data_IF_486169741390
#
_entry.id   IF_486169741390
#
_cell.length_a   1.000
_cell.length_b   1.000
_cell.length_c   1.000
_cell.angle_alpha   90.00
_cell.angle_beta   90.00
_cell.angle_gamma   90.00
#
_symmetry.space_group_name_H-M   'P 1'
#
loop_
_entity.id
_entity.type
_entity.pdbx_description
1 polymer ?
#
# COMPACT_ATOMS: atom_id res chain seq x y z
N UNK A 1 -5.37 -33.34 -17.87
CA UNK A 1 -5.92 -33.18 -17.20
C UNK A 1 -6.82 -32.12 -16.92
N UNK A 2 -8.03 -31.77 -17.38
CA UNK A 2 -8.79 -30.41 -16.93
C UNK A 2 -8.43 -30.06 -15.69
N UNK A 3 -8.05 -29.45 -15.06
CA UNK A 3 -8.11 -28.88 -13.35
C UNK A 3 -9.34 -29.23 -12.74
N UNK A 4 -10.06 -30.44 -12.75
CA UNK A 4 -11.61 -30.77 -11.89
C UNK A 4 -11.94 -29.55 -10.75
N UNK A 5 -10.87 -28.92 -10.23
CA UNK A 5 -11.37 -27.95 -9.25
C UNK A 5 -11.47 -26.42 -9.41
N UNK A 6 -11.01 -25.95 -10.97
CA UNK A 6 -11.00 -24.37 -11.42
C UNK A 6 -13.02 -24.58 -11.43
N UNK A 7 -13.24 -25.59 -11.20
CA UNK A 7 -14.99 -25.42 -11.45
C UNK A 7 -15.79 -25.62 -10.54
N UNK A 8 -15.00 -25.47 -9.15
CA UNK A 8 -15.97 -25.32 -7.99
C UNK A 8 -16.19 -24.18 -7.69
N UNK A 9 -15.51 -22.90 -7.62
CA UNK A 9 -16.04 -21.50 -7.38
C UNK A 9 -16.31 -20.91 -8.44
N UNK A 10 -17.47 -19.95 -8.57
CA UNK A 10 -17.97 -19.48 -9.64
C UNK A 10 -18.32 -17.80 -9.26
N UNK A 11 -18.31 -17.11 -10.27
CA UNK A 11 -18.92 -15.16 -10.05
C UNK A 11 -20.12 -15.43 -9.53
N UNK A 12 -20.45 -14.56 -8.85
CA UNK A 12 -21.88 -14.84 -8.28
C UNK A 12 -22.00 -12.69 -8.33
N UNK A 13 -22.97 -12.58 -8.13
CA UNK A 13 -23.83 -10.62 -8.06
C UNK A 13 -24.36 -10.95 -6.50
N UNK A 14 -24.06 -9.52 -5.57
CA UNK A 14 -24.74 -9.31 -4.25
C UNK A 14 -25.45 -7.94 -5.06
N UNK A 15 -26.40 -7.63 -3.50
CA UNK A 15 -26.70 -6.19 -3.70
C UNK A 15 -25.91 -5.04 -3.73
N UNK A 16 -24.40 -5.58 -2.83
CA UNK A 16 -24.16 -4.12 -2.29
C UNK A 16 -23.17 -3.85 -3.17
N UNK A 17 -23.04 -4.58 -4.48
CA UNK A 17 -22.65 -4.04 -5.36
C UNK A 17 -22.03 -2.89 -6.40
N UNK A 18 -21.42 -2.03 -6.88
CA UNK A 18 -21.13 -0.96 -7.19
C UNK A 18 -21.25 -1.02 -8.86
N UNK A 19 -22.49 -0.65 -9.24
CA UNK A 19 -22.57 -0.72 -11.01
C UNK A 19 -21.49 0.98 -11.21
N UNK A 20 -20.62 0.20 -12.27
CA UNK A 20 -19.90 1.18 -12.43
C UNK A 20 -20.18 1.61 -14.11
N UNK A 21 -21.26 0.90 -14.74
CA UNK A 21 -21.73 1.27 -15.95
C UNK A 21 -21.26 -0.17 -16.50
N UNK A 22 -20.34 -0.32 -17.01
CA UNK A 22 -19.71 -1.07 -17.76
C UNK A 22 -18.80 -2.71 -16.35
N UNK A 23 -18.95 -2.96 -15.34
CA UNK A 23 -19.05 -3.63 -14.59
C UNK A 23 -19.19 -3.58 -12.86
N UNK A 24 -19.69 -4.25 -12.74
CA UNK A 24 -19.91 -4.74 -11.06
C UNK A 24 -19.00 -4.60 -10.18
N UNK A 25 -18.55 -3.60 -9.34
CA UNK A 25 -17.56 -3.59 -8.39
C UNK A 25 -17.76 -3.98 -6.97
N UNK A 26 -17.18 -4.44 -6.05
CA UNK A 26 -16.02 -5.44 -6.50
C UNK A 26 -16.17 -6.85 -7.18
N UNK A 27 -15.68 -7.66 -7.80
CA UNK A 27 -15.89 -8.63 -8.39
C UNK A 27 -16.07 -10.12 -6.91
N UNK A 28 -17.14 -10.97 -7.02
CA UNK A 28 -17.26 -11.43 -6.18
C UNK A 28 -17.04 -12.99 -6.83
N UNK A 29 -16.29 -13.92 -5.93
CA UNK A 29 -16.43 -15.38 -6.11
C UNK A 29 -17.06 -16.06 -5.17
N UNK A 30 -17.80 -17.05 -4.99
CA UNK A 30 -18.06 -17.77 -4.04
C UNK A 30 -17.94 -19.84 -4.73
N UNK A 31 -18.24 -20.14 -3.43
CA UNK A 31 -17.95 -21.85 -3.91
C UNK A 31 -18.75 -22.46 -4.84
N UNK A 32 -19.46 -23.20 -5.85
CA UNK A 32 -20.63 -23.31 -6.11
C UNK A 32 -21.24 -24.68 -5.36
N UNK A 33 -22.78 -23.70 -4.91
CA UNK A 33 -23.68 -24.97 -4.18
C UNK A 33 -23.72 -26.30 -5.27
N UNK A 34 -23.42 -27.38 -5.07
CA UNK A 34 -23.73 -28.69 -6.07
C UNK A 34 -23.67 -29.38 -5.12
N UNK A 35 -25.04 -30.35 -5.12
CA UNK A 35 -25.48 -31.85 -5.22
C UNK A 35 -24.55 -32.47 -5.18
N UNK A 36 -23.07 -32.57 -5.45
CA UNK A 36 -22.25 -33.46 -6.02
C UNK A 36 -21.01 -33.43 -5.20
N UNK A 37 -20.71 -34.53 -4.88
CA UNK A 37 -19.52 -34.98 -3.51
C UNK A 37 -18.20 -34.06 -3.86
N UNK A 38 -18.46 -33.16 -4.34
CA UNK A 38 -16.92 -31.87 -4.73
C UNK A 38 -17.72 -30.80 -4.59
N UNK A 39 -17.05 -30.16 -3.36
CA UNK A 39 -17.32 -29.03 -2.71
C UNK A 39 -15.81 -28.11 -2.05
N UNK A 40 -15.90 -26.74 -2.67
CA UNK A 40 -14.55 -26.19 -1.11
C UNK A 40 -15.29 -26.53 0.35
N UNK A 41 -14.99 -27.25 0.98
CA UNK A 41 -15.75 -27.60 2.51
C UNK A 41 -14.50 -27.19 3.53
N UNK A 42 -13.04 -27.50 3.19
CA UNK A 42 -12.12 -27.25 4.30
C UNK A 42 -11.45 -26.45 3.75
N UNK A 43 -10.28 -26.12 4.67
CA UNK A 43 -9.50 -24.75 4.19
C UNK A 43 -8.12 -25.57 3.15
N UNK A 44 -7.86 -27.03 3.41
CA UNK A 44 -7.26 -27.90 2.58
C UNK A 44 -7.52 -27.52 1.14
N UNK A 45 -9.17 -27.68 0.71
CA UNK A 45 -9.96 -27.21 -0.40
C UNK A 45 -9.28 -25.91 -0.97
N UNK A 46 -9.87 -25.01 -0.12
CA UNK A 46 -9.33 -23.81 -0.33
C UNK A 46 -7.95 -23.62 -0.55
N UNK A 47 -6.81 -23.74 -0.07
CA UNK A 47 -5.43 -23.37 -0.25
C UNK A 47 -5.40 -24.03 -1.63
N UNK A 48 -5.54 -25.49 -1.60
CA UNK A 48 -5.23 -25.92 -3.45
C UNK A 48 -5.86 -25.41 -3.96
N UNK A 49 -7.06 -24.98 -4.00
CA UNK A 49 -8.03 -24.30 -5.08
C UNK A 49 -7.15 -23.05 -5.36
N UNK A 50 -6.74 -22.21 -4.67
CA UNK A 50 -5.96 -20.41 -4.63
C UNK A 50 -4.63 -21.37 -5.09
N UNK A 51 -4.19 -22.17 -4.84
CA UNK A 51 -2.60 -22.85 -5.70
C UNK A 51 -3.18 -22.27 -7.30
N UNK A 52 -4.07 -23.49 -7.35
CA UNK A 52 -4.09 -24.42 -8.69
C UNK A 52 -4.86 -22.99 -9.69
N UNK A 53 -5.30 -21.95 -8.93
CA UNK A 53 -6.08 -21.03 -9.91
C UNK A 53 -5.63 -19.18 -9.62
N UNK A 54 -4.18 -19.74 -9.20
CA UNK A 54 -3.56 -18.59 -8.90
C UNK A 54 -3.53 -17.38 -10.23
N UNK A 55 -3.07 -17.97 -11.39
CA UNK A 55 -3.16 -17.19 -12.24
C UNK A 55 -4.47 -16.62 -12.54
N UNK A 56 -5.57 -17.25 -12.81
CA UNK A 56 -7.14 -16.57 -13.67
C UNK A 56 -7.09 -15.50 -12.17
N UNK A 57 -6.84 -15.94 -10.80
CA UNK A 57 -7.38 -15.15 -9.59
C UNK A 57 -6.63 -13.88 -9.63
N UNK A 58 -5.40 -13.96 -9.97
CA UNK A 58 -4.94 -12.53 -10.71
C UNK A 58 -5.35 -12.14 -11.60
N UNK A 59 -5.59 -12.54 -13.05
CA UNK A 59 -6.26 -11.94 -13.80
C UNK A 59 -7.24 -11.18 -13.47
N UNK A 60 -8.06 -11.89 -12.72
CA UNK A 60 -9.75 -11.37 -12.81
C UNK A 60 -9.59 -10.29 -11.18
N UNK A 61 -8.22 -10.20 -10.78
CA UNK A 61 -8.10 -9.03 -9.90
C UNK A 61 -7.63 -7.78 -10.52
N UNK A 62 -6.90 -8.20 -11.63
CA UNK A 62 -6.13 -7.15 -12.46
C UNK A 62 -7.14 -6.68 -13.16
N UNK A 63 -8.15 -6.98 -13.70
CA UNK A 63 -9.24 -6.48 -14.97
C UNK A 63 -10.27 -6.11 -13.49
N UNK A 64 -10.64 -6.47 -12.46
CA UNK A 64 -11.77 -5.88 -11.83
C UNK A 64 -11.27 -5.01 -10.47
N UNK A 65 -10.21 -4.93 -10.33
CA UNK A 65 -9.23 -4.32 -9.42
C UNK A 65 -9.65 -4.57 -7.67
N UNK A 66 -10.71 -5.42 -7.22
CA UNK A 66 -10.94 -5.94 -6.73
C UNK A 66 -11.87 -7.03 -6.46
N UNK A 67 -11.47 -8.19 -5.68
CA UNK A 67 -12.18 -9.35 -5.20
C UNK A 67 -12.82 -9.83 -4.39
N UNK A 68 -14.15 -9.78 -3.58
CA UNK A 68 -14.88 -9.98 -2.58
C UNK A 68 -14.86 -12.00 -2.89
N UNK A 69 -14.10 -12.78 -1.90
CA UNK A 69 -14.71 -14.44 -1.68
C UNK A 69 -14.96 -14.14 -1.01
N UNK A 70 -16.50 -14.80 -1.51
CA UNK A 70 -17.92 -15.06 -0.06
C UNK A 70 -18.05 -16.45 0.23
N UNK A 71 -18.60 -16.84 1.04
CA UNK A 71 -18.66 -18.38 1.54
C UNK A 71 -17.50 -19.53 1.72
N UNK A 72 -16.51 -19.13 1.54
CA UNK A 72 -15.16 -20.31 2.29
C UNK A 72 -15.20 -20.02 3.27
N UNK A 73 -14.84 -21.53 3.86
CA UNK A 73 -14.17 -21.83 5.11
C UNK A 73 -13.83 -21.44 5.79
N UNK A 74 -13.28 -19.94 5.72
CA UNK A 74 -12.52 -19.17 7.02
C UNK A 74 -12.94 -18.94 8.17
N UNK A 75 -12.70 -19.66 9.06
CA UNK A 75 -13.24 -19.07 10.83
C UNK A 75 -12.50 -17.69 11.35
N UNK A 76 -11.16 -17.83 11.11
CA UNK A 76 -10.25 -17.09 12.19
C UNK A 76 -9.11 -16.36 11.71
N UNK A 77 -8.23 -15.89 12.30
CA UNK A 77 -7.07 -15.11 11.75
C UNK A 77 -6.00 -16.45 11.13
N UNK A 78 -6.14 -17.60 11.73
CA UNK A 78 -4.95 -18.58 11.25
C UNK A 78 -5.58 -19.60 10.01
N UNK A 79 -6.98 -19.82 9.60
CA UNK A 79 -7.41 -19.78 8.79
C UNK A 79 -7.16 -18.44 7.14
N UNK A 80 -6.82 -18.05 7.94
CA UNK A 80 -7.27 -16.12 6.67
C UNK A 80 -5.43 -16.18 6.58
N UNK A 81 -4.52 -16.85 7.64
CA UNK A 81 -3.22 -16.77 6.94
C UNK A 81 -2.70 -17.91 6.28
N UNK A 82 -3.42 -18.77 6.58
CA UNK A 82 -3.35 -20.02 5.14
C UNK A 82 -4.14 -19.84 3.91
N UNK A 83 -4.55 -19.08 4.32
CA UNK A 83 -5.69 -18.15 2.67
C UNK A 83 -4.65 -17.39 1.78
N UNK A 84 -3.95 -16.46 3.14
CA UNK A 84 -3.47 -15.55 2.24
C UNK A 84 -1.89 -16.05 1.76
N UNK A 85 -1.28 -17.34 2.80
CA UNK A 85 0.17 -18.20 2.71
C UNK A 85 -0.09 -19.03 1.23
N UNK A 86 -1.67 -19.55 0.83
CA UNK A 86 -1.73 -20.21 -0.62
C UNK A 86 -1.49 -18.96 -1.69
N UNK A 87 -1.70 -18.09 -1.77
CA UNK A 87 -0.86 -17.14 -2.83
C UNK A 87 0.57 -17.12 -3.20
N UNK A 88 1.46 -17.50 -2.10
CA UNK A 88 2.56 -17.26 -2.32
C UNK A 88 3.60 -16.04 -2.54
N UNK A 89 2.89 -15.15 -1.81
CA UNK A 89 3.74 -13.69 -1.65
C UNK A 89 3.97 -13.85 -0.38
N UNK A 90 5.05 -13.22 -0.47
CA UNK A 90 5.80 -12.34 0.63
C UNK A 90 5.20 -11.51 1.31
N UNK A 91 4.76 -11.07 2.86
CA UNK A 91 4.35 -10.30 3.80
C UNK A 91 5.35 -8.89 3.56
N UNK A 92 4.86 -8.05 3.18
CA UNK A 92 5.44 -6.35 3.59
C UNK A 92 5.27 -6.22 5.11
N UNK A 93 6.95 -6.15 5.78
CA UNK A 93 7.09 -5.42 6.80
C UNK A 93 6.05 -3.98 7.03
N UNK A 94 5.36 -4.11 8.07
CA UNK A 94 4.30 -2.67 8.20
C UNK A 94 5.33 -1.63 9.22
N UNK A 95 6.18 -1.09 8.01
CA UNK A 95 6.92 0.21 8.59
C UNK A 95 6.56 1.28 8.10
N UNK A 96 6.69 2.53 8.91
CA UNK A 96 6.19 3.84 8.96
C UNK A 96 4.47 3.81 8.68
N UNK A 97 3.36 2.93 8.60
CA UNK A 97 2.23 3.52 8.86
C UNK A 97 1.89 4.04 9.82
N UNK A 98 0.65 4.71 9.49
CA UNK A 98 0.33 5.55 11.27
C UNK A 98 -0.04 5.26 12.53
N UNK A 99 -0.75 4.04 12.33
CA UNK A 99 -1.47 3.87 13.43
C UNK A 99 -1.39 2.58 13.77
N UNK A 100 -1.44 2.15 14.89
CA UNK A 100 -0.71 1.04 15.73
C UNK A 100 -1.86 -0.74 15.22
N UNK A 101 -0.86 -1.27 15.49
CA UNK A 101 -1.36 -2.73 14.75
C UNK A 101 -1.19 -3.52 15.97
N UNK A 102 -1.67 -4.47 16.23
CA UNK A 102 -1.59 -5.97 16.88
C UNK A 102 -1.44 -7.00 16.01
N UNK A 103 -0.03 -7.79 16.59
CA UNK A 103 -0.28 -8.39 15.36
C UNK A 103 -0.31 -10.16 16.03
N UNK A 104 -1.36 -10.93 15.13
CA UNK A 104 -2.13 -11.70 15.64
C UNK A 104 -1.71 -13.39 14.76
N UNK A 105 -0.92 -13.22 13.63
CA UNK A 105 -0.12 -14.28 13.06
C UNK A 105 1.43 -13.49 12.00
N UNK A 106 1.90 -14.07 11.48
CA UNK A 106 3.10 -13.35 10.91
C UNK A 106 2.32 -12.79 9.74
N UNK A 107 1.57 -12.90 9.14
CA UNK A 107 0.78 -12.13 7.96
C UNK A 107 0.00 -11.42 8.41
N UNK A 108 -0.90 -11.50 9.63
CA UNK A 108 -2.25 -10.76 10.19
C UNK A 108 -2.20 -10.20 11.12
N UNK A 109 -2.44 -9.24 11.04
CA UNK A 109 -2.70 -7.94 12.13
C UNK A 109 -3.92 -7.40 11.78
N UNK A 110 -4.55 -6.44 13.20
CA UNK A 110 -5.46 -5.73 13.51
C UNK A 110 -5.56 -4.37 11.99
N UNK A 111 -6.72 -4.29 11.80
CA UNK A 111 -6.99 -3.30 10.80
C UNK A 111 -6.90 -1.43 11.05
N UNK A 112 -7.48 -1.58 12.25
CA UNK A 112 -6.94 -0.10 13.00
C UNK A 112 -7.83 0.06 14.43
N UNK A 113 -7.10 0.59 15.25
CA UNK A 113 -8.11 1.34 16.51
C UNK A 113 -8.35 2.55 16.63
N UNK A 114 -8.80 3.43 15.41
CA UNK A 114 -9.51 4.46 15.54
C UNK A 114 -10.77 4.49 16.47
N UNK A 115 -11.50 5.23 16.75
CA UNK A 115 -12.82 5.41 17.92
C UNK A 115 -13.46 4.95 16.25
N UNK A 116 -14.76 3.75 16.84
CA UNK A 116 -15.50 3.05 15.61
C UNK A 116 -16.44 3.95 15.02
N UNK A 117 -16.77 5.44 15.70
CA UNK A 117 -17.26 6.51 15.46
C UNK A 117 -16.94 7.25 14.44
N UNK A 118 -15.56 7.41 14.02
CA UNK A 118 -14.74 8.29 13.00
C UNK A 118 -14.43 7.75 11.49
N UNK A 119 -15.01 8.37 10.54
CA UNK A 119 -14.89 7.47 9.52
C UNK A 119 -13.37 7.98 9.07
N UNK A 120 -12.80 6.89 8.79
CA UNK A 120 -11.08 6.26 7.92
C UNK A 120 -11.53 6.74 6.55
N UNK A 121 -10.85 8.07 5.96
CA UNK A 121 -10.97 8.44 4.99
C UNK A 121 -10.56 7.67 3.49
N UNK A 122 -11.18 8.09 2.29
CA UNK A 122 -10.45 7.21 1.52
C UNK A 122 -8.89 7.60 1.35
N UNK A 123 -7.52 6.84 1.10
CA UNK A 123 -6.51 6.40 0.66
C UNK A 123 -5.53 5.40 -0.29
N UNK A 124 -4.48 5.83 -0.48
CA UNK A 124 -3.62 4.18 -0.38
C UNK A 124 -2.91 3.62 0.29
N UNK A 125 -2.93 2.54 1.19
CA UNK A 125 -2.03 2.14 1.96
C UNK A 125 -0.54 2.29 1.63
N UNK A 126 0.06 3.08 2.66
CA UNK A 126 1.48 3.45 2.62
C UNK A 126 1.66 4.27 1.41
N UNK A 127 1.03 5.20 0.92
CA UNK A 127 0.82 6.27 -0.32
C UNK A 127 2.50 7.13 -0.34
N UNK A 128 2.61 7.10 0.98
CA UNK A 128 3.99 8.19 1.12
C UNK A 128 5.39 7.51 0.98
N UNK A 129 5.30 6.39 1.28
CA UNK A 129 6.72 5.20 1.56
C UNK A 129 7.50 5.26 -0.04
N UNK A 130 8.62 4.78 0.03
CA UNK A 130 8.62 4.14 -1.50
C UNK A 130 8.77 2.91 -1.96
N UNK A 131 8.43 2.17 -0.63
CA UNK A 131 7.35 0.78 -0.96
C UNK A 131 6.66 0.26 -0.33
N UNK A 132 5.54 0.34 -1.36
CA UNK A 132 3.74 0.50 -0.82
C UNK A 132 3.51 -1.54 -0.87
N UNK A 133 1.98 -1.83 -0.31
CA UNK A 133 2.01 -3.00 -0.67
C UNK A 133 1.54 -3.41 -2.09
N UNK A 134 1.14 -3.73 -2.68
CA UNK A 134 0.75 -4.46 -4.09
C UNK A 134 -0.15 -5.29 -3.95
N UNK A 135 -0.82 -5.59 -3.23
CA UNK A 135 -1.69 -6.23 -2.57
C UNK A 135 -2.44 -6.08 -1.16
N UNK A 136 -3.56 -6.12 -0.77
CA UNK A 136 -4.05 -6.12 0.62
C UNK A 136 -5.31 -6.66 0.97
N UNK A 137 -5.24 -7.17 2.01
CA UNK A 137 -6.34 -8.40 2.22
C UNK A 137 -6.97 -8.04 3.58
N UNK A 138 -8.70 -7.83 3.38
CA UNK A 138 -8.95 -7.77 4.74
C UNK A 138 -9.93 -9.24 4.87
N UNK A 139 -10.19 -9.68 5.98
CA UNK A 139 -11.07 -10.47 6.65
C UNK A 139 -11.77 -9.90 7.85
N UNK A 140 -13.08 -10.15 7.68
CA UNK A 140 -14.08 -10.19 8.69
C UNK A 140 -14.51 -11.29 9.31
N UNK A 141 -13.54 -11.57 10.67
CA UNK A 141 -13.29 -12.66 11.70
C UNK A 141 -15.20 -12.21 12.30
N UNK A 142 -15.45 -11.17 12.52
CA UNK A 142 -16.24 -10.35 13.62
C UNK A 142 -17.07 -9.90 12.77
N UNK A 143 -18.55 -10.21 12.21
CA UNK A 143 -19.29 -8.40 11.50
C UNK A 143 -19.94 -7.68 12.21
N UNK A 144 -19.85 -6.33 12.13
CA UNK A 144 -19.95 -5.45 12.77
C UNK A 144 -21.64 -5.21 12.90
N UNK A 145 -22.23 -5.23 14.55
CA UNK A 145 -23.83 -5.17 14.47
C UNK A 145 -24.42 -3.77 13.00
N UNK A 146 -23.97 -2.51 13.37
CA UNK A 146 -24.22 -1.67 12.01
C UNK A 146 -22.90 -1.15 11.38
N UNK A 147 -23.23 -0.50 10.18
CA UNK A 147 -21.94 -0.19 10.03
C UNK A 147 -20.99 -0.53 9.68
N UNK A 148 -19.85 -0.21 9.66
CA UNK A 148 -18.52 -0.45 10.07
C UNK A 148 -17.74 -1.60 8.43
N UNK A 149 -18.29 -1.02 7.14
CA UNK A 149 -18.03 -1.95 5.87
C UNK A 149 -16.68 -1.04 5.85
N UNK A 150 -15.85 -1.82 4.66
CA UNK A 150 -14.69 -0.97 3.92
C UNK A 150 -14.85 -0.48 2.74
N UNK A 151 -15.52 0.57 2.66
CA UNK A 151 -15.70 1.14 1.37
C UNK A 151 -14.11 1.11 0.12
N UNK A 152 -14.67 0.59 -1.19
CA UNK A 152 -13.60 0.97 -1.74
C UNK A 152 -13.65 1.84 -3.18
N UNK A 153 -12.92 1.88 -3.96
CA UNK A 153 -13.24 2.83 -4.68
C UNK A 153 -12.09 2.18 -5.99
N UNK A 154 -12.11 2.44 -7.37
CA UNK A 154 -11.59 2.34 -8.28
C UNK A 154 -10.59 3.84 -8.43
N UNK A 155 -9.22 3.43 -8.37
CA UNK A 155 -8.02 4.67 -8.21
C UNK A 155 -8.14 5.62 -9.59
N UNK A 156 -8.36 4.27 -10.50
CA UNK A 156 -8.21 4.96 -12.10
C UNK A 156 -9.64 5.99 -12.82
N UNK A 157 -11.15 5.20 -11.94
CA UNK A 157 -12.33 6.32 -11.95
C UNK A 157 -12.12 7.36 -11.56
N UNK A 158 -11.38 7.48 -10.20
CA UNK A 158 -11.39 8.68 -9.42
C UNK A 158 -10.39 9.76 -10.12
N UNK A 159 -9.27 9.51 -11.24
CA UNK A 159 -8.49 10.10 -11.64
C UNK A 159 -9.20 10.65 -13.18
N UNK A 160 -10.11 9.96 -13.61
CA UNK A 160 -10.60 10.48 -14.83
C UNK A 160 -11.98 10.93 -14.66
N UNK A 161 -12.55 10.98 -13.52
CA UNK A 161 -13.62 12.04 -12.95
C UNK A 161 -12.93 13.20 -12.23
N UNK A 162 -11.96 12.90 -11.59
CA UNK A 162 -11.27 14.71 -11.63
C UNK A 162 -10.40 14.94 -12.56
N UNK A 163 -9.92 14.48 -13.65
CA UNK A 163 -9.78 15.60 -15.18
C UNK A 163 -10.95 15.68 -15.21
N UNK A 164 -12.56 15.61 -15.26
CA UNK A 164 -13.64 15.39 -16.29
C UNK A 164 -13.88 16.79 -15.43
N UNK A 165 -13.93 16.81 -14.04
CA UNK A 165 -14.63 17.76 -13.36
C UNK A 165 -13.08 19.15 -12.86
N UNK A 166 -12.27 18.35 -12.80
CA UNK A 166 -11.39 19.66 -12.26
C UNK A 166 -10.10 19.57 -12.89
N UNK A 167 -10.07 19.58 -14.59
CA UNK A 167 -8.79 19.59 -15.27
C UNK A 167 -7.51 20.61 -14.92
N UNK A 168 -7.53 21.41 -14.45
CA UNK A 168 -6.49 22.59 -14.02
C UNK A 168 -5.53 22.19 -12.94
N UNK A 169 -6.79 21.52 -11.95
CA UNK A 169 -6.20 21.04 -10.42
C UNK A 169 -5.56 19.63 -10.56
N UNK A 170 -6.02 18.95 -11.81
CA UNK A 170 -5.02 17.44 -12.04
C UNK A 170 -3.74 18.35 -12.72
N UNK A 171 -3.87 18.94 -13.84
CA UNK A 171 -2.19 19.62 -14.13
C UNK A 171 -1.56 19.81 -13.67
N UNK A 172 -1.93 20.74 -12.39
CA UNK A 172 -0.95 21.45 -11.39
C UNK A 172 -0.90 20.32 -10.50
N UNK A 173 -1.44 18.98 -9.89
CA UNK A 173 -1.21 17.95 -9.61
C UNK A 173 0.07 17.68 -10.06
N UNK A 174 0.06 17.32 -11.06
CA UNK A 174 1.21 16.31 -12.49
C UNK A 174 2.11 17.12 -12.39
N UNK A 175 2.45 18.68 -12.28
CA UNK A 175 3.56 19.55 -12.81
C UNK A 175 4.12 19.78 -11.24
N UNK A 176 3.08 20.16 -10.27
CA UNK A 176 3.67 21.27 -9.16
C UNK A 176 3.86 19.53 -8.13
N UNK A 177 3.31 18.54 -7.70
CA UNK A 177 3.51 17.92 -6.91
C UNK A 177 2.78 17.91 -6.16
N UNK A 178 2.86 17.16 -5.15
CA UNK A 178 2.38 17.08 -3.63
C UNK A 178 3.45 17.24 -2.32
N UNK A 179 3.59 18.14 -0.73
CA UNK A 179 3.93 18.09 -0.10
C UNK A 179 2.95 17.98 0.78
N UNK A 180 3.69 17.05 2.19
CA UNK A 180 3.19 16.50 3.45
C UNK A 180 3.92 16.64 4.20
N UNK A 181 3.03 17.84 5.09
CA UNK A 181 4.01 18.71 6.36
C UNK A 181 2.61 17.61 7.95
N UNK A 182 3.54 17.10 8.69
CA UNK A 182 3.10 16.02 9.85
C UNK A 182 3.98 16.96 10.94
N UNK A 183 3.26 17.32 12.03
CA UNK A 183 3.86 17.41 13.55
C UNK A 183 3.66 15.79 14.22
N UNK A 184 4.18 15.02 14.41
CA UNK A 184 4.88 13.40 15.33
C UNK A 184 4.59 14.19 16.67
N UNK A 185 3.89 13.88 17.52
CA UNK A 185 4.04 13.38 18.86
C UNK A 185 5.33 12.85 19.18
N UNK A 186 5.67 13.26 20.98
CA UNK A 186 6.99 12.80 21.23
C UNK A 186 6.28 11.11 22.77
N UNK A 187 6.76 10.43 21.66
CA UNK A 187 5.48 9.13 22.19
C UNK A 187 4.17 9.09 21.55
N UNK A 188 3.37 8.02 21.90
CA UNK A 188 2.08 7.87 21.01
C UNK A 188 0.80 8.30 22.16
N UNK A 189 -0.12 8.97 21.21
CA UNK A 189 -1.23 10.18 21.85
C UNK A 189 -2.09 9.01 21.58
N UNK A 190 -3.22 8.35 22.31
CA UNK A 190 -4.12 7.62 21.82
C UNK A 190 -5.04 8.76 21.72
N UNK A 191 -5.05 9.49 22.12
CA UNK A 191 -6.79 10.99 22.35
C UNK A 191 -6.75 11.62 20.56
N UNK A 192 -5.35 11.06 19.72
CA UNK A 192 -5.84 11.76 18.28
C UNK A 192 -6.00 10.63 17.43
N UNK A 193 -6.38 10.80 16.54
CA UNK A 193 -6.86 9.88 15.12
C UNK A 193 -5.08 10.06 14.66
N UNK A 194 -4.59 11.09 14.44
CA UNK A 194 -2.88 10.61 14.23
C UNK A 194 -1.84 10.82 15.19
N UNK A 195 -2.28 10.61 16.29
CA UNK A 195 -1.36 10.13 17.98
C UNK A 195 -0.23 9.51 17.36
N UNK A 196 -0.06 8.80 16.69
CA UNK A 196 1.45 7.87 16.53
C UNK A 196 2.52 8.82 16.77
N UNK A 197 3.42 8.10 17.86
CA UNK A 197 4.53 9.34 17.59
C UNK A 197 5.84 9.00 16.62
N UNK A 198 6.87 10.13 17.05
CA UNK A 198 7.87 9.58 15.30
C UNK A 198 8.60 8.49 16.14
N UNK A 199 8.59 8.03 17.39
CA UNK A 199 9.86 6.64 17.97
C UNK A 199 8.59 5.50 17.24
N UNK A 200 8.09 5.03 16.84
CA UNK A 200 6.59 4.23 16.77
C UNK A 200 6.53 4.66 15.35
N UNK A 201 6.55 5.66 14.56
CA UNK A 201 6.75 6.00 13.29
C UNK A 201 7.88 5.44 12.54
N UNK A 202 9.07 5.52 13.12
CA UNK A 202 10.35 5.08 12.77
C UNK A 202 10.94 4.43 13.07
N UNK A 203 10.10 3.50 14.51
CA UNK A 203 10.65 2.57 15.28
C UNK A 203 12.31 2.48 15.66
N UNK A 204 12.16 3.83 15.94
CA UNK A 204 13.40 4.15 16.78
C UNK A 204 13.32 4.84 18.29
N UNK A 205 14.42 4.73 18.80
CA UNK A 205 14.44 5.79 19.84
C UNK A 205 15.56 7.12 20.09
N UNK A 206 16.25 6.82 18.83
CA UNK A 206 17.48 7.12 18.63
C UNK A 206 17.18 8.72 17.50
N UNK A 207 17.34 9.37 17.78
CA UNK A 207 17.10 10.94 17.02
C UNK A 207 17.78 10.92 15.82
N UNK A 208 19.30 10.42 16.16
CA UNK A 208 20.33 10.52 14.94
C UNK A 208 19.52 9.06 13.85
N UNK A 209 18.98 8.59 14.25
CA UNK A 209 18.73 7.41 13.88
C UNK A 209 17.55 7.33 12.76
N UNK A 210 16.73 8.58 12.98
CA UNK A 210 15.25 9.17 12.62
C UNK A 210 16.10 10.49 11.80
N UNK A 211 17.17 11.10 11.55
CA UNK A 211 17.09 12.19 11.36
C UNK A 211 18.14 11.29 9.87
N UNK A 212 19.01 10.27 9.95
CA UNK A 212 19.17 9.90 8.38
C UNK A 212 17.85 8.86 7.55
N UNK A 213 17.21 8.12 8.83
CA UNK A 213 16.23 7.68 7.82
C UNK A 213 15.62 8.65 7.19
N UNK A 214 15.27 10.05 7.69
CA UNK A 214 14.35 10.60 6.82
C UNK A 214 15.49 11.38 5.75
N UNK A 215 16.06 11.70 5.93
CA UNK A 215 17.43 12.33 4.87
C UNK A 215 17.20 11.40 3.81
N UNK A 216 17.50 10.13 3.90
CA UNK A 216 17.33 9.17 3.33
C UNK A 216 16.10 9.16 2.12
N UNK A 217 14.95 9.64 2.70
CA UNK A 217 13.93 9.74 2.26
C UNK A 217 13.38 10.78 1.37
N UNK A 218 14.53 12.03 1.89
CA UNK A 218 14.22 13.37 1.62
C UNK A 218 13.58 14.20 2.15
N UNK A 219 13.17 13.57 3.62
CA UNK A 219 11.96 14.33 4.54
C UNK A 219 12.86 14.76 4.91
N UNK A 220 12.55 16.64 4.96
CA UNK A 220 13.06 17.53 5.87
C UNK A 220 12.23 17.49 7.08
N UNK A 221 13.00 17.65 8.26
CA UNK A 221 12.63 17.75 9.65
C UNK A 221 12.94 18.95 10.37
N UNK A 222 12.06 18.94 11.46
CA UNK A 222 12.35 19.97 12.60
C UNK A 222 12.39 19.91 13.95
N UNK A 223 12.90 19.78 14.59
CA UNK A 223 12.94 19.29 16.17
C UNK A 223 12.31 20.31 17.33
N UNK A 224 11.17 20.20 17.49
CA UNK A 224 10.11 21.23 18.27
C UNK A 224 10.87 21.30 20.04
N UNK A 225 10.38 22.45 20.76
CA UNK A 225 10.47 22.84 21.55
C UNK A 225 9.77 21.46 22.71
N UNK A 226 9.02 20.97 22.09
CA UNK A 226 8.40 20.01 22.99
C UNK A 226 8.70 18.54 22.52
N UNK A 227 9.75 18.40 22.30
CA UNK A 227 10.32 16.86 21.61
C UNK A 227 8.97 16.53 20.58
N UNK A 228 8.25 16.78 20.23
CA UNK A 228 7.80 16.83 18.73
C UNK A 228 8.83 16.58 17.36
N UNK A 229 8.38 15.97 16.78
CA UNK A 229 8.84 15.64 15.34
C UNK A 229 8.19 16.65 14.42
N UNK A 230 8.52 17.70 13.83
CA UNK A 230 7.81 17.92 12.40
C UNK A 230 8.43 17.58 11.24
N UNK A 231 8.01 17.17 10.25
CA UNK A 231 8.61 16.21 8.99
C UNK A 231 7.85 16.99 7.62
N UNK A 232 8.47 16.81 6.67
CA UNK A 232 8.31 17.35 5.69
C UNK A 232 8.94 16.61 4.40
N UNK A 233 7.84 15.80 3.76
CA UNK A 233 8.21 15.59 2.68
C UNK A 233 8.77 16.22 1.36
N UNK A 234 9.78 15.41 0.49
CA UNK A 234 9.86 16.16 -0.58
C UNK A 234 8.56 16.25 -1.94
N UNK A 235 8.63 16.64 -2.67
CA UNK A 235 7.44 16.80 -3.39
C UNK A 235 7.45 15.35 -3.89
N UNK A 236 6.17 14.98 -3.85
CA UNK A 236 5.82 13.62 -4.08
C UNK A 236 4.82 13.56 -5.19
N UNK A 237 5.23 12.33 -5.80
CA UNK A 237 3.92 12.67 -7.11
C UNK A 237 2.22 12.25 -6.29
N UNK A 238 1.47 12.81 -7.13
CA UNK A 238 0.13 12.63 -6.81
C UNK A 238 -0.43 12.11 -7.72
N UNK A 239 -0.57 11.81 -9.01
CA UNK A 239 -1.19 10.63 -9.88
C UNK A 239 0.51 9.69 -10.51
N UNK A 240 0.38 8.75 -10.43
CA UNK A 240 1.03 7.27 -10.80
C UNK A 240 0.06 6.88 -12.28
N UNK A 241 1.26 6.25 -12.59
CA UNK A 241 1.12 5.54 -14.02
C UNK A 241 1.29 3.98 -13.52
N UNK A 242 -0.09 3.12 -13.58
CA UNK A 242 -0.24 1.15 -13.64
C UNK A 242 0.64 1.22 -14.69
N UNK A 243 1.95 0.76 -14.13
CA UNK A 243 2.83 -0.04 -15.55
C UNK A 243 2.45 -1.28 -16.12
N UNK A 244 1.51 -1.84 -15.57
CA UNK A 244 0.98 -3.08 -16.08
C UNK A 244 -0.26 -2.55 -17.41
N UNK A 245 -0.77 -1.22 -17.54
CA UNK A 245 -1.80 -1.68 -18.38
C UNK A 245 -1.62 0.42 -18.70
N UNK A 246 -1.08 0.87 -18.26
CA UNK A 246 -0.42 2.32 -18.84
C UNK A 246 -1.64 3.38 -17.81
N UNK A 247 -2.40 2.86 -17.43
CA UNK A 247 -3.61 3.70 -16.83
C UNK A 247 -3.31 4.72 -15.79
N UNK A 248 -3.26 5.80 -15.79
CA UNK A 248 -3.14 6.95 -14.35
C UNK A 248 -4.43 6.79 -13.56
N UNK A 249 -3.41 6.69 -12.07
CA UNK A 249 -4.34 6.33 -10.61
C UNK A 249 -4.49 7.45 -9.77
N UNK A 250 -4.66 7.53 -8.82
CA UNK A 250 -5.04 8.79 -8.12
C UNK A 250 -4.59 8.24 -6.62
N UNK A 251 -2.95 7.71 -7.23
CA UNK A 251 -2.68 7.33 -6.34
C UNK A 251 -1.94 8.72 -5.34
N UNK A 252 -2.63 8.61 -3.96
CA UNK A 252 -2.03 9.54 -3.06
C UNK A 252 -2.95 9.57 -1.67
N UNK A 253 -2.66 10.58 -0.82
CA UNK A 253 -3.89 10.63 0.53
C UNK A 253 -4.23 12.19 0.03
N UNK A 254 -4.41 13.35 -0.25
CA UNK A 254 -4.77 14.35 -0.46
C UNK A 254 -6.15 14.33 0.34
N UNK A 255 -7.02 13.56 -0.15
CA UNK A 255 -8.46 13.85 0.77
C UNK A 255 -8.11 13.56 2.60
N UNK A 256 -7.11 12.26 2.89
CA UNK A 256 -6.93 11.56 3.75
C UNK A 256 -6.25 12.72 4.89
N UNK A 257 -5.29 13.55 4.55
CA UNK A 257 -4.77 14.48 4.89
C UNK A 257 -5.08 15.68 5.29
N UNK A 258 -5.73 16.12 4.16
CA UNK A 258 -6.75 17.29 4.23
C UNK A 258 -7.80 17.26 4.88
N UNK A 259 -8.70 16.01 5.26
CA UNK A 259 -9.23 15.93 6.32
C UNK A 259 -9.05 15.42 7.82
N UNK A 260 -8.23 14.35 7.69
CA UNK A 260 -7.62 13.78 8.69
C UNK A 260 -6.86 13.89 9.43
N UNK A 261 -5.98 14.63 8.84
CA UNK A 261 -4.28 15.51 9.54
C UNK A 261 -5.08 16.33 10.61
N UNK A 262 -5.92 16.35 11.80
CA UNK A 262 -6.47 17.33 12.21
C UNK A 262 -6.16 16.75 14.43
N UNK A 263 -5.12 17.74 14.64
CA UNK A 263 -5.41 17.21 16.17
C UNK A 263 -5.15 18.77 16.79
N UNK A 264 -4.31 19.01 17.79
CA UNK A 264 -3.96 20.40 18.84
C UNK A 264 -2.49 20.62 18.01
N UNK A 265 -1.75 20.17 17.20
CA UNK A 265 -0.77 19.88 16.59
C UNK A 265 0.14 19.99 15.44
N UNK A 266 -1.53 19.78 14.28
CA UNK A 266 -1.62 19.56 12.84
C UNK A 266 -3.17 20.43 12.92
N UNK A 267 -2.48 21.10 11.74
CA UNK A 267 -3.81 22.23 10.76
C UNK A 267 -4.13 21.49 9.45
N UNK A 268 -5.25 20.82 8.87
CA UNK A 268 -5.31 20.19 8.10
C UNK A 268 -5.13 21.09 6.34
N UNK A 269 -5.38 22.32 7.06
CA UNK A 269 -5.58 23.26 5.71
C UNK A 269 -3.93 23.25 5.16
N UNK A 270 -3.21 23.00 6.21
CA UNK A 270 -1.53 22.99 6.10
C UNK A 270 -0.26 21.78 6.32
N UNK A 271 -1.33 21.05 6.09
CA UNK A 271 -0.65 19.42 6.39
C UNK A 271 -0.59 18.86 4.84
N UNK A 272 -0.86 19.66 3.98
CA UNK A 272 -0.54 19.58 2.11
C UNK A 272 -1.13 20.85 1.39
N UNK A 273 0.02 20.61 0.82
CA UNK A 273 0.31 21.72 -0.24
C UNK A 273 0.64 21.23 -1.58
N UNK A 274 0.42 21.68 -2.48
CA UNK A 274 1.20 21.81 -4.08
C UNK A 274 2.64 21.82 -3.68
N UNK A 275 3.45 21.16 -4.46
CA UNK A 275 5.05 21.09 -4.33
C UNK A 275 5.44 22.41 -4.55
N UNK A 276 4.57 24.17 -4.77
CA UNK A 276 5.28 25.41 -4.94
C UNK A 276 4.97 25.76 -3.59
N UNK A 277 4.13 25.66 -2.86
CA UNK A 277 3.34 25.82 -1.53
C UNK A 277 2.66 26.63 -1.48
N UNK A 278 1.92 26.40 -2.33
CA UNK A 278 0.38 26.70 -2.61
C UNK A 278 -0.91 25.84 -1.90
N UNK A 279 -2.03 26.21 -1.24
CA UNK A 279 -2.72 25.89 -0.21
C UNK A 279 -3.55 24.96 -1.39
N UNK A 280 -3.94 23.95 -1.11
CA UNK A 280 -5.21 22.88 -1.78
C UNK A 280 -6.20 23.78 -2.09
N UNK A 281 -7.40 23.70 -2.98
CA UNK A 281 -8.45 24.32 -2.83
C UNK A 281 -9.42 23.88 -2.27
N UNK A 282 -10.59 24.44 -1.12
CA UNK A 282 -11.50 23.66 -0.69
C UNK A 282 -12.87 23.61 -1.36
N UNK A 283 -12.95 23.58 -2.81
CA UNK A 283 -14.18 23.40 -3.77
C UNK A 283 -13.64 22.36 -4.49
N UNK A 284 -12.67 22.27 -4.36
CA UNK A 284 -11.72 20.95 -5.18
C UNK A 284 -11.96 19.80 -4.29
N UNK A 285 -11.59 19.82 -3.51
CA UNK A 285 -11.40 18.68 -2.05
C UNK A 285 -12.75 18.12 -2.33
N UNK A 286 -13.86 19.40 -1.03
CA UNK A 286 -15.61 19.25 -1.63
C UNK A 286 -16.19 18.20 -2.43
N UNK A 287 -15.75 19.10 -4.12
CA UNK A 287 -15.40 17.90 -5.14
C UNK A 287 -14.97 16.70 -5.41
N UNK A 288 -13.79 16.43 -4.73
CA UNK A 288 -12.76 14.96 -4.28
C UNK A 288 -13.74 13.77 -3.42
N UNK A 289 -14.24 14.68 -2.49
CA UNK A 289 -14.95 14.02 -1.32
C UNK A 289 -16.06 13.37 -2.51
N UNK A 290 -17.44 14.33 -2.78
CA UNK A 290 -18.34 13.60 -3.45
C UNK A 290 -18.01 12.41 -4.74
N UNK A 291 -16.89 13.03 -5.60
CA UNK A 291 -16.66 11.80 -6.27
C UNK A 291 -16.32 10.79 -5.77
N UNK A 292 -15.22 10.35 -4.18
CA UNK A 292 -15.08 9.23 -4.02
C UNK A 292 -16.16 8.82 -3.64
N UNK A 293 -17.31 9.39 -2.52
CA UNK A 293 -18.04 8.40 -2.23
C UNK A 293 -19.21 8.02 -3.19
N UNK A 294 -19.12 8.77 -4.57
CA UNK A 294 -20.18 8.03 -5.67
C UNK A 294 -19.70 7.27 -6.18
N UNK A 295 -18.02 7.13 -6.37
CA UNK A 295 -17.29 6.31 -6.98
C UNK A 295 -17.60 4.66 -6.01
N UNK A 296 -17.82 4.88 -5.11
CA UNK A 296 -17.87 4.18 -3.67
C UNK A 296 -18.00 2.99 -3.92
N UNK A 297 -17.87 1.55 -3.43
CA UNK A 297 -18.78 0.36 -3.16
C UNK A 297 -18.46 0.15 -1.92
N UNK A 298 -19.43 0.03 -1.28
CA UNK A 298 -19.74 0.07 0.08
C UNK A 298 -20.79 -1.69 0.59
N UNK A 299 -20.02 -2.38 0.69
CA UNK A 299 -20.07 -3.55 0.70
C UNK A 299 -20.27 -4.16 2.29
N UNK A 300 -21.62 -4.74 2.66
CA UNK A 300 -21.43 -4.71 3.81
C UNK A 300 -20.98 -6.19 4.43
N UNK A 301 -19.67 -6.44 5.36
CA UNK A 301 -19.50 -7.30 5.99
C UNK A 301 -20.03 -8.47 6.28
N UNK A 302 -20.11 -9.60 6.26
CA UNK A 302 -20.85 -10.61 6.41
C UNK A 302 -20.00 -11.38 7.63
N UNK A 303 -20.18 -12.29 8.82
CA UNK A 303 -19.32 -13.42 9.16
C UNK A 303 -18.68 -14.95 8.25
N UNK A 304 -17.43 -14.40 7.94
CA UNK A 304 -17.08 -15.55 7.19
C UNK A 304 -16.87 -15.05 5.62
N UNK A 305 -16.88 -13.43 5.48
CA UNK A 305 -17.03 -12.94 4.34
C UNK A 305 -15.09 -12.52 4.09
N UNK A 306 -14.43 -12.98 3.22
CA UNK A 306 -13.31 -12.64 2.78
C UNK A 306 -13.19 -11.44 1.77
N UNK A 307 -12.16 -10.73 2.04
CA UNK A 307 -11.70 -9.54 0.82
C UNK A 307 -10.54 -9.66 0.55
N UNK A 308 -10.13 -10.07 -0.96
CA UNK A 308 -9.22 -9.69 -1.40
C UNK A 308 -8.89 -8.21 -2.40
N UNK A 309 -8.89 -7.34 -1.66
CA UNK A 309 -8.51 -6.37 -2.65
C UNK A 309 -7.37 -5.78 -3.18
N UNK A 310 -7.40 -5.63 -4.62
CA UNK A 310 -5.76 -5.60 -5.62
C UNK A 310 -6.10 -4.04 -5.88
N UNK A 311 -7.22 -2.78 -5.22
CA UNK A 311 -6.97 -1.31 -5.85
C UNK A 311 -7.38 -0.57 -4.71
N UNK A 312 -6.85 -0.59 -3.45
CA UNK A 312 -5.85 0.45 -3.07
C UNK A 312 -4.48 0.41 -3.68
N UNK A 313 -4.33 0.46 -4.95
CA UNK A 313 -3.29 1.02 -6.14
C UNK A 313 -2.09 0.45 -6.09
N UNK A 314 -1.49 0.44 -7.16
CA UNK A 314 -0.06 0.27 -7.64
C UNK A 314 0.76 -0.98 -7.26
N UNK A 315 1.10 -2.02 -8.38
CA UNK A 315 1.56 -2.71 -8.46
C UNK A 315 3.09 -2.08 -9.00
N UNK A 316 4.50 -1.58 -8.48
CA UNK A 316 5.45 -1.50 -9.75
C UNK A 316 6.08 -2.54 -9.78
N UNK A 317 6.40 -3.34 -10.63
CA UNK A 317 7.50 -4.37 -10.81
C UNK A 317 8.67 -3.98 -9.78
N UNK A 318 9.45 -4.61 -9.32
CA UNK A 318 10.39 -4.49 -8.88
C UNK A 318 11.41 -4.46 -10.25
N UNK A 319 12.32 -4.04 -10.56
CA UNK A 319 13.14 -3.81 -11.25
C UNK A 319 14.74 -4.88 -10.40
N UNK A 320 14.12 -6.10 -11.64
CA UNK A 320 15.42 -6.65 -10.96
C UNK A 320 16.24 -6.03 -11.59
N UNK A 321 17.47 -5.04 -10.16
CA UNK A 321 18.62 -4.44 -10.57
C UNK A 321 19.29 -6.72 -10.73
N UNK A 322 19.34 -6.80 -11.56
CA UNK A 322 20.50 -7.61 -11.30
C UNK A 322 21.71 -7.39 -10.85
N UNK A 323 22.06 -8.71 -9.68
CA UNK A 323 23.70 -8.17 -9.36
C UNK A 323 23.94 -9.41 -10.32
N UNK A 324 25.09 -8.26 -11.15
CA UNK A 324 26.16 -8.60 -11.99
C UNK A 324 27.33 -9.74 -10.81
N UNK A 325 26.56 -10.75 -11.16
CA UNK A 325 27.53 -12.23 -10.31
C UNK A 325 28.79 -12.09 -11.29
N UNK A 326 30.18 -10.76 -10.90
CA UNK A 326 30.98 -10.95 -11.75
C UNK A 326 31.73 -11.99 -10.49
N UNK A 327 31.82 -13.43 -10.99
CA UNK A 327 32.43 -14.59 -10.00
C UNK A 327 33.55 -14.29 -10.91
N UNK A 328 34.45 -13.30 -10.06
CA UNK A 328 35.84 -13.96 -10.68
C UNK A 328 36.89 -14.63 -9.70
N UNK A 329 36.26 -15.98 -9.81
CA UNK A 329 37.75 -17.17 -8.75
C UNK A 329 37.88 -17.62 -10.43
N UNK A 330 39.40 -17.26 -10.36
CA UNK A 330 40.03 -18.47 -11.67
C UNK A 330 41.56 -18.67 -10.31
N UNK A 331 41.48 -19.10 -9.60
CA UNK A 331 43.08 -19.74 -9.10
C UNK A 331 44.57 -19.97 -9.67
N UNK A 332 45.41 -19.18 -9.82
CA UNK A 332 46.70 -20.09 -9.36
C UNK A 332 47.08 -20.55 -11.13
N UNK A 333 48.14 -20.33 -11.52
CA UNK A 333 49.43 -21.38 -11.87
C UNK A 333 50.85 -20.32 -12.37
N UNK A 334 51.38 -20.42 -11.97
CA UNK A 334 52.98 -20.81 -12.11
C UNK A 334 53.47 -20.18 -13.53
N UNK A 335 54.94 -19.52 -13.75
CA UNK A 335 56.13 -19.56 -13.63
C UNK A 335 56.51 -19.16 -15.30
N UNK A 336 57.87 -18.94 -15.29
CA UNK A 336 58.80 -18.23 -15.92
C UNK A 336 58.97 -17.31 -16.94
N UNK A 337 60.22 -16.83 -16.32
CA UNK A 337 61.41 -16.09 -17.30
C UNK A 337 61.80 -14.73 -18.04
N UNK A 338 62.87 -14.15 -18.07
CA UNK A 338 63.95 -13.71 -18.40
C UNK A 338 63.27 -11.88 -19.14
N UNK A 339 64.35 -11.24 -18.28
CA UNK A 339 65.20 -10.47 -19.02
C UNK A 339 65.32 -9.19 -19.11
N UNK A 340 65.85 -7.84 -18.91
CA UNK A 340 67.09 -7.00 -19.28
C UNK A 340 66.35 -5.35 -19.67
N UNK A 341 66.57 -4.76 -18.36
CA UNK A 341 67.84 -4.08 -18.68
C UNK A 341 67.21 -2.18 -19.44
N UNK A 342 67.94 -1.33 -18.15
CA UNK A 342 68.71 -0.35 -18.61
C UNK A 342 67.58 1.13 -18.55
N UNK A 343 67.88 1.64 -17.46
CA UNK A 343 68.77 3.27 -16.80
C UNK A 343 68.57 4.49 -16.37
N UNK A 344 69.01 4.59 -15.77
CA UNK A 344 69.43 6.28 -14.93
C UNK A 344 68.72 6.80 -14.44
N UNK A 345 68.72 7.18 -13.38
CA UNK A 345 69.35 8.11 -12.64
C UNK A 345 68.74 9.14 -11.99
N UNK A 346 68.76 9.39 -10.62
CA UNK A 346 69.35 10.76 -9.87
C UNK A 346 68.06 11.59 -9.41
N UNK A 347 68.27 12.46 -8.25
CA UNK A 347 69.14 12.12 -7.24
C UNK A 347 68.04 13.43 -5.64
N UNK A 348 68.21 12.56 -4.58
CA UNK A 348 68.34 13.09 -3.17
C UNK A 348 67.39 14.17 -3.01
N UNK A 349 66.82 13.56 -1.47
CA UNK A 349 67.49 14.47 -0.29
C UNK A 349 66.10 15.09 0.37
N UNK A 350 66.07 14.76 2.05
CA UNK A 350 65.53 15.06 3.23
C UNK A 350 65.05 16.08 3.17
N UNK A 351 63.30 15.13 3.93
CA UNK A 351 63.89 14.89 5.74
C UNK A 351 64.11 16.20 6.36
N UNK A 352 63.43 17.18 7.25
CA UNK A 352 63.07 16.90 8.41
C UNK A 352 61.34 17.36 8.98
#
# INVERSE_FOLDING_TARGET
MVNQKADLVQPINISDQKDLGDTLFPFVLSPKENGTNQSISTMDDVCSWVRDQKAEIEAHLFRNGAILFRGFPLKDAQDFDKFIGAFGKEALPYVGGAAPRKVITPRVFTANEAPPDEPIPFHHEMAQVPTFPSALFFFCETAPSSGGQTPLVLSNRVYRRMVEQFPQFVRDLEEKKVVYTRVLPNGDDPLSPIGRGWQSTFQSEDRAEVERKCQAQGTAIEWLPDGCLKTISKPMEAIKEDPRNGNKVWFNSIIAVYRGWRDSRNDPLKAITFGDGSPMPPEVMDGLEAILEDLAADVSWQPVTHFSSRRLTAFTPSLDVGEDDNDDDDDDDEDDDDDDDDDDDDEYGDLI
#
